data_IF_306009210693
#
_entry.id   IF_306009210693
#
_cell.length_a   1.000
_cell.length_b   1.000
_cell.length_c   1.000
_cell.angle_alpha   90.00
_cell.angle_beta   90.00
_cell.angle_gamma   90.00
#
_symmetry.space_group_name_H-M   'P 1'
#
loop_
_entity.id
_entity.type
_entity.pdbx_description
1 polymer ?
#
# COMPACT_ATOMS: atom_id res chain seq x y z
N UNK A 1 12.96 -17.04 76.48
CA UNK A 1 13.43 -17.84 75.43
C UNK A 1 13.28 -17.05 74.34
N UNK A 2 14.23 -16.09 73.44
CA UNK A 2 14.35 -15.09 72.60
C UNK A 2 14.12 -15.91 71.09
N UNK A 3 13.25 -16.11 70.77
CA UNK A 3 12.90 -16.97 69.20
C UNK A 3 13.84 -15.92 68.15
N UNK A 4 14.82 -16.32 67.62
CA UNK A 4 15.51 -16.02 66.67
C UNK A 4 14.96 -16.00 65.36
N UNK A 5 13.77 -15.53 65.36
CA UNK A 5 13.63 -15.08 63.49
C UNK A 5 14.50 -15.07 62.72
N UNK A 6 14.94 -15.98 61.52
CA UNK A 6 15.89 -15.60 60.76
C UNK A 6 14.68 -14.72 59.59
N UNK A 7 15.12 -13.78 59.20
CA UNK A 7 14.33 -12.86 58.19
C UNK A 7 14.41 -13.19 56.80
N UNK A 8 13.54 -13.42 56.48
CA UNK A 8 13.15 -13.82 54.71
C UNK A 8 14.16 -13.70 54.39
N UNK A 9 15.53 -13.09 53.46
CA UNK A 9 16.14 -12.34 53.07
C UNK A 9 17.98 -12.82 53.13
N UNK A 10 17.92 -13.45 54.72
CA UNK A 10 19.36 -13.99 54.70
C UNK A 10 19.77 -15.02 53.23
N UNK A 11 20.12 -15.14 52.03
CA UNK A 11 20.62 -15.96 51.35
C UNK A 11 22.15 -15.42 51.48
N UNK A 12 22.74 -16.40 52.17
CA UNK A 12 24.54 -16.33 52.20
C UNK A 12 25.19 -15.62 51.25
N UNK A 13 25.25 -14.30 51.71
CA UNK A 13 26.29 -13.67 51.40
C UNK A 13 27.29 -13.92 50.61
N UNK A 14 27.90 -14.78 50.99
CA UNK A 14 28.85 -15.68 50.33
C UNK A 14 28.96 -15.94 48.78
N UNK A 15 28.00 -16.04 48.46
CA UNK A 15 27.62 -16.48 46.68
C UNK A 15 26.98 -15.31 45.70
N UNK A 16 26.80 -14.17 46.38
CA UNK A 16 26.40 -13.04 45.98
C UNK A 16 27.32 -12.18 45.19
N UNK A 17 26.87 -12.42 43.63
CA UNK A 17 27.82 -11.67 42.44
C UNK A 17 27.96 -10.48 42.53
N UNK A 18 26.87 -9.99 43.14
CA UNK A 18 26.57 -7.82 43.22
C UNK A 18 27.28 -7.55 44.66
N UNK A 19 27.40 -8.15 45.64
CA UNK A 19 28.04 -8.17 46.80
C UNK A 19 29.92 -8.57 46.82
N UNK A 20 29.63 -9.36 45.81
CA UNK A 20 31.78 -9.87 45.56
C UNK A 20 31.86 -8.09 45.46
N UNK A 21 31.09 -7.40 43.86
CA UNK A 21 31.32 -6.33 43.18
C UNK A 21 31.18 -4.94 43.95
N UNK A 22 30.25 -5.11 44.63
CA UNK A 22 29.91 -3.74 45.07
C UNK A 22 29.89 -3.71 46.89
N UNK A 23 30.76 -4.96 47.72
CA UNK A 23 30.39 -4.82 48.75
C UNK A 23 29.21 -5.36 49.01
N UNK A 24 29.34 -5.83 50.95
CA UNK A 24 28.44 -6.20 51.53
C UNK A 24 27.08 -4.45 51.56
N UNK A 25 25.38 -5.54 50.92
CA UNK A 25 24.82 -4.53 51.29
C UNK A 25 24.27 -3.75 53.10
N UNK A 26 24.34 -2.55 53.11
CA UNK A 26 24.02 -1.95 54.63
C UNK A 26 22.35 -1.98 54.81
N UNK A 27 21.99 -2.05 55.93
CA UNK A 27 21.00 -2.74 56.52
C UNK A 27 20.06 -1.33 56.12
N UNK A 28 18.79 -1.83 55.55
CA UNK A 28 18.00 -0.73 56.14
C UNK A 28 17.88 0.50 54.18
N UNK A 29 19.26 -0.49 53.49
CA UNK A 29 19.27 0.14 51.46
C UNK A 29 18.75 -1.25 50.70
N UNK A 30 18.22 -1.12 49.82
CA UNK A 30 18.35 -2.27 48.76
C UNK A 30 18.88 -1.45 47.77
N UNK A 31 19.96 -2.16 47.29
CA UNK A 31 20.33 -1.69 45.81
C UNK A 31 19.44 -2.61 44.65
N UNK A 32 18.99 -1.64 43.52
CA UNK A 32 18.46 -2.42 42.98
C UNK A 32 17.25 -2.67 42.34
N UNK A 33 16.13 -1.96 43.88
CA UNK A 33 15.34 -1.18 44.43
C UNK A 33 15.01 0.26 43.92
N UNK A 34 16.10 0.27 42.62
CA UNK A 34 15.92 1.71 42.46
C UNK A 34 14.73 1.79 40.85
N UNK A 35 13.53 2.75 41.28
CA UNK A 35 12.73 2.74 40.08
C UNK A 35 13.56 2.90 38.88
N UNK A 36 14.25 2.02 38.13
CA UNK A 36 14.66 1.87 36.54
C UNK A 36 13.39 2.43 35.79
N UNK A 37 13.70 2.94 34.50
CA UNK A 37 12.53 3.18 33.69
C UNK A 37 11.70 2.08 33.99
N UNK A 38 10.47 2.15 34.69
CA UNK A 38 9.62 1.58 33.98
C UNK A 38 9.14 1.25 32.76
N UNK A 39 8.88 -0.38 32.51
CA UNK A 39 8.69 -0.46 30.89
C UNK A 39 7.52 0.19 30.50
N UNK A 40 6.61 0.86 31.18
CA UNK A 40 5.82 1.29 30.67
C UNK A 40 5.67 2.64 29.89
N UNK A 41 7.12 3.56 30.14
CA UNK A 41 7.53 4.41 29.13
C UNK A 41 7.76 3.82 27.80
N UNK A 42 8.29 2.46 27.69
CA UNK A 42 8.34 2.10 26.17
C UNK A 42 7.25 2.24 25.35
N UNK A 43 6.02 1.84 26.16
CA UNK A 43 4.66 1.35 25.56
C UNK A 43 4.07 2.63 24.94
N UNK A 44 4.73 3.88 25.62
CA UNK A 44 3.82 5.05 25.19
C UNK A 44 4.49 5.54 23.87
N UNK A 45 5.62 5.43 23.67
CA UNK A 45 6.25 5.40 21.80
C UNK A 45 6.06 4.26 21.08
N UNK A 46 5.33 3.53 21.38
CA UNK A 46 4.38 2.59 20.48
C UNK A 46 3.20 2.79 19.99
N UNK A 47 2.84 4.72 20.07
CA UNK A 47 1.75 5.49 19.36
C UNK A 47 2.27 6.21 18.24
N UNK A 48 3.32 4.62 17.78
CA UNK A 48 3.64 4.74 16.00
C UNK A 48 2.35 4.48 15.08
N UNK A 49 1.21 3.98 15.80
CA UNK A 49 -0.32 4.01 15.32
C UNK A 49 -0.57 5.60 14.92
N UNK A 50 0.06 6.88 15.26
CA UNK A 50 -0.57 7.98 14.61
C UNK A 50 0.19 8.16 13.18
N UNK A 51 1.92 7.75 13.00
CA UNK A 51 2.21 8.06 11.72
C UNK A 51 1.70 6.46 10.76
N UNK A 52 1.67 5.84 11.28
CA UNK A 52 0.68 4.82 10.15
C UNK A 52 -0.54 5.20 9.93
N UNK A 53 -1.21 5.59 10.62
CA UNK A 53 -2.42 6.42 10.23
C UNK A 53 -2.44 7.57 9.64
N UNK A 54 -1.27 8.51 9.48
CA UNK A 54 -1.25 9.51 8.60
C UNK A 54 -0.45 9.28 7.02
N UNK A 55 0.27 8.24 6.76
CA UNK A 55 0.72 7.31 5.97
C UNK A 55 -1.01 7.09 5.34
N UNK A 56 -1.31 6.07 5.92
CA UNK A 56 -2.71 5.89 5.59
C UNK A 56 -3.51 6.65 4.65
N UNK A 57 -3.59 7.81 5.18
CA UNK A 57 -4.34 8.66 4.89
C UNK A 57 -3.98 9.72 3.17
N UNK A 58 -2.59 9.77 3.82
CA UNK A 58 -1.81 10.43 2.29
C UNK A 58 -1.92 9.24 1.31
N UNK A 59 -1.42 7.64 1.73
CA UNK A 59 -1.99 6.88 0.46
C UNK A 59 -3.48 6.72 -0.18
N UNK A 60 -4.41 6.82 0.61
CA UNK A 60 -5.47 6.79 0.47
C UNK A 60 -5.93 8.08 -0.83
N UNK A 61 -5.17 9.29 -0.33
CA UNK A 61 -4.97 10.46 -1.18
C UNK A 61 -4.91 9.71 -2.64
N UNK A 62 -3.24 9.40 -2.59
CA UNK A 62 -2.85 9.61 -4.21
C UNK A 62 -3.76 8.19 -4.33
N UNK A 63 -4.40 7.06 -4.05
CA UNK A 63 -4.80 6.34 -4.61
C UNK A 63 -6.40 6.91 -5.75
N UNK A 64 -6.80 7.98 -4.68
CA UNK A 64 -8.13 8.59 -5.16
C UNK A 64 -8.08 9.32 -6.60
N UNK A 65 -7.34 10.33 -6.22
CA UNK A 65 -6.69 11.44 -7.47
C UNK A 65 -5.74 9.93 -8.84
N UNK A 66 -5.13 9.10 -8.17
CA UNK A 66 -4.40 8.27 -9.65
C UNK A 66 -5.82 7.87 -9.84
N UNK A 67 -7.12 7.20 -9.41
CA UNK A 67 -8.51 6.28 -10.09
C UNK A 67 -9.08 7.69 -10.47
N UNK A 68 -9.31 8.89 -10.16
CA UNK A 68 -10.10 9.85 -11.22
C UNK A 68 -9.17 10.41 -12.50
N UNK A 69 -7.82 10.47 -12.14
CA UNK A 69 -6.75 10.44 -13.44
C UNK A 69 -7.08 9.39 -14.20
N UNK A 70 -7.72 8.31 -14.00
CA UNK A 70 -7.55 7.17 -14.85
C UNK A 70 -8.81 6.85 -15.31
N UNK A 71 -9.88 7.49 -14.78
CA UNK A 71 -11.34 7.94 -15.14
C UNK A 71 -11.72 8.59 -16.38
N UNK A 72 -10.89 9.67 -16.29
CA UNK A 72 -10.40 11.24 -17.01
C UNK A 72 -9.96 10.16 -18.67
N UNK A 73 -8.81 9.45 -18.66
CA UNK A 73 -8.31 9.25 -19.27
C UNK A 73 -9.03 8.18 -20.10
N UNK A 74 -9.66 7.19 -19.57
CA UNK A 74 -10.41 6.59 -20.11
C UNK A 74 -11.67 6.96 -20.44
N UNK A 75 -12.20 8.07 -20.23
CA UNK A 75 -13.28 8.75 -21.42
C UNK A 75 -12.70 9.27 -22.32
N UNK A 76 -11.98 10.53 -22.22
CA UNK A 76 -11.11 11.11 -23.31
C UNK A 76 -10.69 9.83 -24.63
N UNK A 77 -10.39 8.71 -24.08
CA UNK A 77 -10.06 7.66 -25.28
C UNK A 77 -11.23 7.17 -25.82
N UNK A 78 -12.08 6.57 -25.04
CA UNK A 78 -13.47 6.34 -25.58
C UNK A 78 -14.27 7.35 -26.29
N UNK A 79 -13.96 8.51 -26.30
CA UNK A 79 -14.35 9.93 -26.94
C UNK A 79 -13.51 10.02 -28.44
N UNK A 80 -12.52 9.74 -28.19
CA UNK A 80 -11.21 9.41 -29.67
C UNK A 80 -11.40 8.77 -30.26
N UNK A 81 -11.87 7.17 -29.82
CA UNK A 81 -12.34 5.68 -30.28
C UNK A 81 -13.36 5.94 -31.04
N UNK A 82 -14.64 6.66 -30.32
CA UNK A 82 -15.72 6.93 -30.86
C UNK A 82 -16.12 8.25 -31.92
N UNK A 83 -15.22 9.17 -31.99
CA UNK A 83 -14.67 10.05 -33.07
C UNK A 83 -14.22 9.37 -34.40
N UNK A 84 -13.30 8.24 -34.05
CA UNK A 84 -11.91 7.79 -35.69
C UNK A 84 -12.95 7.09 -36.12
N UNK A 85 -13.27 5.94 -35.34
CA UNK A 85 -14.03 4.63 -35.43
C UNK A 85 -15.29 5.22 -36.85
N UNK A 86 -16.26 6.40 -36.22
CA UNK A 86 -17.09 6.96 -37.27
C UNK A 86 -16.87 7.21 -38.68
N UNK A 87 -15.48 7.94 -38.39
CA UNK A 87 -14.80 8.17 -39.62
C UNK A 87 -14.20 7.47 -40.92
N UNK A 88 -14.31 5.76 -40.73
CA UNK A 88 -14.06 5.04 -41.72
C UNK A 88 -14.96 4.15 -42.11
N UNK A 89 -16.48 4.44 -41.55
CA UNK A 89 -17.38 3.66 -42.28
C UNK A 89 -17.24 4.12 -44.08
N UNK A 90 -17.00 3.94 -44.81
CA UNK A 90 -17.33 3.52 -46.10
C UNK A 90 -18.85 3.76 -46.40
N UNK A 91 -19.46 5.20 -46.35
CA UNK A 91 -20.55 5.04 -46.17
C UNK A 91 -21.61 3.76 -47.60
N UNK A 92 -22.17 3.55 -47.03
CA UNK A 92 -23.33 2.36 -47.48
C UNK A 92 -23.68 2.88 -49.09
N UNK A 93 -23.49 3.96 -49.02
CA UNK A 93 -23.70 4.77 -51.07
C UNK A 93 -22.17 5.07 -51.39
N UNK A 94 -20.90 4.94 -51.15
CA UNK A 94 -20.02 5.01 -51.54
C UNK A 94 -19.91 3.51 -52.34
N UNK A 95 -19.97 2.68 -51.18
CA UNK A 95 -19.43 1.34 -51.32
C UNK A 95 -20.72 0.86 -52.82
N UNK A 96 -21.91 1.59 -52.71
CA UNK A 96 -23.16 0.76 -53.63
C UNK A 96 -22.76 0.97 -55.35
N UNK A 97 -22.10 2.79 -54.94
CA UNK A 97 -21.46 3.62 -55.78
C UNK A 97 -20.36 3.04 -57.00
N UNK A 98 -19.33 2.57 -56.46
CA UNK A 98 -18.13 1.84 -56.58
C UNK A 98 -18.54 0.42 -57.09
N UNK A 99 -19.42 -0.65 -56.71
CA UNK A 99 -19.88 -1.49 -57.04
C UNK A 99 -20.96 -1.79 -58.48
N UNK A 100 -21.36 -0.80 -58.34
CA UNK A 100 -22.13 -0.38 -59.39
C UNK A 100 -21.43 0.37 -60.93
N UNK A 101 -20.13 0.96 -60.88
CA UNK A 101 -19.18 1.31 -61.89
C UNK A 101 -18.19 -0.01 -62.46
N UNK A 102 -17.78 -0.81 -61.32
CA UNK A 102 -17.45 -2.00 -61.36
C UNK A 102 -18.35 -3.11 -62.45
N UNK A 103 -20.15 -2.75 -62.29
CA UNK A 103 -21.11 -3.69 -62.98
C UNK A 103 -21.00 -3.66 -64.31
N UNK A 104 -21.12 -1.96 -64.43
CA UNK A 104 -20.54 -1.24 -66.23
C UNK A 104 -19.88 -1.56 -66.52
N UNK A 105 -18.48 -1.45 -66.23
CA UNK A 105 -16.99 -1.70 -66.74
C UNK A 105 -17.08 -3.28 -67.09
N UNK A 106 -17.47 -4.04 -66.20
CA UNK A 106 -17.40 -5.53 -66.67
C UNK A 106 -18.35 -6.37 -67.82
N UNK A 107 -19.69 -5.24 -67.49
CA UNK A 107 -20.71 -5.55 -69.30
C UNK A 107 -20.05 -4.69 -70.07
N UNK A 108 -19.84 -3.72 -70.02
CA UNK A 108 -19.08 -3.07 -71.37
C UNK A 108 -18.26 -3.99 -71.98
N UNK A 109 -17.14 -4.85 -70.85
CA UNK A 109 -15.77 -5.70 -71.78
C UNK A 109 -16.49 -6.52 -72.35
N UNK A 110 -17.17 -7.40 -71.71
CA UNK A 110 -18.25 -8.60 -72.44
C UNK A 110 -19.16 -8.31 -73.78
N UNK A 111 -19.60 -7.20 -73.90
CA UNK A 111 -20.19 -6.55 -74.81
C UNK A 111 -18.96 -6.39 -76.40
N UNK A 112 -17.93 -6.60 -75.66
CA UNK A 112 -16.52 -5.74 -76.71
C UNK A 112 -15.72 -7.01 -77.07
N UNK A 113 -15.85 -7.90 -76.74
CA UNK A 113 -15.35 -9.49 -76.93
C UNK A 113 -16.54 -10.05 -77.63
N UNK A 114 -17.72 -9.60 -77.93
CA UNK A 114 -18.38 -10.56 -78.87
C UNK A 114 -18.87 -9.61 -80.70
N UNK A 115 -18.03 -8.79 -80.82
CA UNK A 115 -17.78 -8.22 -82.09
C UNK A 115 -16.70 -8.44 -83.04
#
# INVERSE_FOLDING_TARGET
EVMNKKLPGETSLKNDAIAQVFGPEHSGRVRCLGRGVTPSTYISSLDSTSSINVEIVEIKSTVKNLADKVDIVASALQAYIGSTCSQFKVNETDRNAMVNILKQAISKIENQEIK
#
